data_IF_890749373792
#
_entry.id   IF_890749373792
#
_cell.length_a   1.000
_cell.length_b   1.000
_cell.length_c   1.000
_cell.angle_alpha   90.00
_cell.angle_beta   90.00
_cell.angle_gamma   90.00
#
_symmetry.space_group_name_H-M   'P 1'
#
loop_
_entity.id
_entity.type
_entity.pdbx_description
1 polymer ?
#
# COMPACT_ATOMS: atom_id res chain seq x y z
N UNK A 1 0.00 22.26 -17.53
CA UNK A 1 0.57 21.95 -16.45
C UNK A 1 0.26 20.69 -16.58
N UNK A 2 0.83 19.78 -15.80
CA UNK A 2 0.40 18.63 -15.11
C UNK A 2 0.15 18.74 -13.56
N UNK A 3 -0.66 18.65 -12.90
CA UNK A 3 -1.49 18.41 -11.59
C UNK A 3 -0.95 17.66 -10.77
N UNK A 4 -0.73 18.41 -9.50
CA UNK A 4 0.85 17.72 -9.17
C UNK A 4 -0.60 17.09 -7.83
N UNK A 5 -0.57 16.18 -7.22
CA UNK A 5 -1.04 15.05 -6.28
C UNK A 5 -0.15 14.88 -4.96
N UNK A 6 0.67 16.56 -4.68
CA UNK A 6 1.66 16.23 -3.44
C UNK A 6 1.02 17.26 -2.69
N UNK A 7 0.78 16.70 -1.45
CA UNK A 7 0.35 17.91 -0.12
C UNK A 7 1.87 17.68 0.57
N UNK A 8 2.19 19.05 1.82
CA UNK A 8 2.92 18.51 2.03
C UNK A 8 2.96 17.34 3.16
N UNK A 9 2.38 16.97 3.71
CA UNK A 9 1.96 15.90 4.37
C UNK A 9 2.16 14.77 3.55
N UNK A 10 1.80 14.60 2.26
CA UNK A 10 2.17 13.47 1.62
C UNK A 10 4.06 13.47 1.53
N UNK A 11 4.37 14.98 1.14
CA UNK A 11 5.93 14.80 1.26
C UNK A 11 6.92 14.58 2.41
N UNK A 12 6.27 14.89 3.24
CA UNK A 12 6.85 14.56 5.11
C UNK A 12 6.54 13.29 4.83
N UNK A 13 5.73 12.14 4.50
CA UNK A 13 5.42 10.46 4.50
C UNK A 13 6.65 10.23 3.73
N UNK A 14 6.52 10.71 2.86
CA UNK A 14 7.34 10.26 1.30
C UNK A 14 8.92 10.36 1.81
N UNK A 15 9.50 11.66 2.23
CA UNK A 15 10.50 11.72 2.92
C UNK A 15 11.07 11.26 4.36
N UNK A 16 10.15 11.32 5.50
CA UNK A 16 10.65 11.37 6.82
C UNK A 16 9.97 9.98 7.13
N UNK A 17 9.23 9.00 6.45
CA UNK A 17 8.75 8.02 6.74
C UNK A 17 9.22 6.55 5.71
N UNK A 18 8.58 6.78 4.91
CA UNK A 18 8.73 6.12 3.33
C UNK A 18 10.14 5.69 3.25
N UNK A 19 10.94 6.76 2.74
CA UNK A 19 12.51 6.63 2.29
C UNK A 19 12.90 6.18 3.33
N UNK A 20 13.67 6.30 5.03
CA UNK A 20 13.70 5.90 5.82
C UNK A 20 14.20 3.99 5.61
N UNK A 21 12.75 3.64 5.13
CA UNK A 21 12.65 2.31 5.57
C UNK A 21 13.59 1.89 3.99
N UNK A 22 12.83 2.34 2.46
CA UNK A 22 13.53 1.92 1.50
C UNK A 22 15.00 1.77 1.57
N UNK A 23 15.84 2.97 1.74
CA UNK A 23 16.98 3.17 2.21
C UNK A 23 17.52 1.74 3.11
N UNK A 24 16.92 1.84 4.61
CA UNK A 24 17.07 0.78 5.39
C UNK A 24 17.47 -0.68 4.57
N UNK A 25 16.23 -0.77 3.93
CA UNK A 25 16.11 -2.40 3.10
C UNK A 25 17.33 -2.16 1.85
N UNK A 26 17.39 -1.57 0.69
CA UNK A 26 18.44 -1.21 0.05
C UNK A 26 19.64 -1.80 0.68
N UNK A 27 20.45 -0.94 1.78
CA UNK A 27 21.40 -1.19 2.45
C UNK A 27 21.99 -2.47 2.81
N UNK A 28 20.81 -3.18 3.33
CA UNK A 28 20.37 -4.37 4.03
C UNK A 28 21.10 -5.38 2.85
N UNK A 29 19.83 -5.60 1.69
CA UNK A 29 20.39 -6.15 0.63
C UNK A 29 21.86 -5.95 -0.31
N UNK A 30 22.35 -5.15 0.31
CA UNK A 30 23.61 -4.18 -0.70
C UNK A 30 23.38 -4.11 -2.18
N UNK A 31 21.87 -3.77 -2.10
CA UNK A 31 21.05 -3.41 -4.38
C UNK A 31 19.90 -2.60 -3.92
N UNK A 32 20.09 -1.49 -5.03
CA UNK A 32 18.88 -0.64 -5.51
C UNK A 32 17.65 -2.10 -5.49
N UNK A 33 16.22 -1.10 -5.49
CA UNK A 33 15.09 -2.00 -5.53
C UNK A 33 13.94 -1.68 -6.63
N UNK A 34 13.67 -3.06 -6.54
CA UNK A 34 12.22 -3.24 -7.83
C UNK A 34 11.32 -2.82 -7.50
N UNK A 35 10.55 -1.42 -7.95
CA UNK A 35 10.07 -0.67 -7.43
C UNK A 35 8.30 -1.19 -8.12
N UNK A 36 7.30 -1.31 -7.76
CA UNK A 36 5.80 -1.44 -8.25
C UNK A 36 4.93 -0.81 -7.32
N UNK A 37 4.49 -0.18 -8.59
CA UNK A 37 3.20 1.30 -7.65
C UNK A 37 2.40 1.83 -8.78
N UNK A 38 1.80 2.91 -8.43
CA UNK A 38 0.90 3.95 -8.76
C UNK A 38 1.70 5.56 -8.86
N UNK A 39 3.10 5.94 -9.22
CA UNK A 39 3.55 7.20 -9.46
C UNK A 39 2.29 7.97 -10.23
N UNK A 40 2.70 9.39 -9.70
CA UNK A 40 2.22 10.37 -10.47
C UNK A 40 2.76 10.35 -12.10
N UNK A 41 2.38 10.98 -12.83
CA UNK A 41 2.59 11.76 -13.96
C UNK A 41 4.34 12.34 -13.94
N UNK A 42 3.94 12.70 -12.87
CA UNK A 42 5.49 13.51 -12.51
C UNK A 42 6.25 12.77 -11.64
N UNK A 43 5.95 11.84 -11.00
CA UNK A 43 7.10 10.24 -10.46
C UNK A 43 8.03 11.46 -9.58
N UNK A 44 7.09 11.88 -8.79
CA UNK A 44 7.70 12.72 -6.98
C UNK A 44 8.21 11.79 -6.44
N UNK A 45 7.39 10.58 -6.54
CA UNK A 45 7.95 9.59 -5.58
C UNK A 45 8.64 8.91 -6.05
N UNK A 46 9.14 8.03 -7.07
CA UNK A 46 10.23 8.11 -7.50
C UNK A 46 11.39 8.89 -8.08
N UNK A 47 11.70 10.02 -8.08
CA UNK A 47 12.06 11.00 -7.60
C UNK A 47 12.53 11.59 -6.37
N UNK A 48 11.92 11.28 -5.49
CA UNK A 48 12.52 11.23 -4.49
C UNK A 48 13.13 10.15 -3.30
N UNK A 49 12.88 9.02 -4.42
CA UNK A 49 13.78 7.25 -3.61
C UNK A 49 14.66 7.07 -5.10
N UNK A 50 14.98 7.93 -5.75
CA UNK A 50 15.76 7.44 -6.76
C UNK A 50 17.15 6.83 -6.63
N UNK A 51 17.81 7.17 -5.50
CA UNK A 51 19.46 6.38 -4.84
C UNK A 51 19.33 4.99 -4.37
N UNK A 52 17.70 4.36 -4.12
CA UNK A 52 17.67 3.30 -4.02
C UNK A 52 16.59 2.35 -4.61
N UNK A 53 16.19 2.99 -5.79
CA UNK A 53 15.26 2.83 -6.36
C UNK A 53 16.00 2.13 -8.30
N UNK A 54 16.18 0.61 -8.53
CA UNK A 54 17.24 -0.09 -9.53
C UNK A 54 15.90 0.10 -10.82
N UNK A 55 14.63 -0.35 -10.74
CA UNK A 55 13.59 -0.55 -11.80
C UNK A 55 12.43 -0.30 -11.35
N UNK A 56 11.27 0.20 -12.03
CA UNK A 56 10.13 0.88 -12.03
C UNK A 56 9.33 0.14 -13.00
N UNK A 57 8.33 -0.74 -11.79
CA UNK A 57 7.12 -0.97 -12.84
C UNK A 57 6.13 -0.01 -12.51
N UNK A 58 5.42 0.97 -13.04
CA UNK A 58 4.32 1.31 -12.57
C UNK A 58 3.20 1.21 -14.05
N UNK A 59 1.72 2.00 -13.21
CA UNK A 59 0.39 1.72 -13.55
C UNK A 59 -0.27 3.18 -13.61
N UNK A 60 -0.56 3.47 -14.79
CA UNK A 60 -0.95 4.60 -15.15
C UNK A 60 -2.29 5.02 -15.52
N UNK A 61 -3.27 5.03 -14.82
CA UNK A 61 -4.81 5.32 -15.96
C UNK A 61 -4.88 6.53 -16.60
N UNK A 62 -5.57 6.56 -17.53
CA UNK A 62 -5.53 7.40 -18.81
C UNK A 62 -6.91 8.76 -18.53
N UNK A 63 -7.62 8.33 -17.82
CA UNK A 63 -9.12 9.46 -16.91
C UNK A 63 -9.11 8.64 -15.52
N UNK A 64 -8.64 9.18 -14.26
CA UNK A 64 -8.80 9.24 -13.37
C UNK A 64 -10.48 8.74 -12.79
N UNK A 65 -11.03 7.97 -11.92
CA UNK A 65 -12.39 7.93 -11.67
C UNK A 65 -13.78 7.91 -12.69
N UNK A 66 -12.78 7.07 -14.13
CA UNK A 66 -13.59 6.77 -15.35
C UNK A 66 -12.61 5.31 -15.63
N UNK A 67 -13.90 4.22 -16.30
CA UNK A 67 -13.59 3.08 -17.00
C UNK A 67 -12.15 3.43 -17.81
N UNK A 68 -11.75 1.96 -17.84
CA UNK A 68 -10.72 2.39 -19.23
C UNK A 68 -11.39 2.40 -20.42
N UNK A 69 -11.05 3.36 -21.45
CA UNK A 69 -11.01 3.40 -22.86
C UNK A 69 -9.84 3.69 -23.72
N UNK A 70 -9.86 2.98 -24.75
CA UNK A 70 -8.98 3.28 -25.97
C UNK A 70 -9.00 4.80 -26.45
N UNK A 71 -9.84 5.01 -26.59
CA UNK A 71 -9.73 6.35 -27.07
C UNK A 71 -9.86 7.43 -25.57
N UNK A 72 -9.83 7.05 -24.79
CA UNK A 72 -9.01 8.33 -23.78
C UNK A 72 -7.57 8.49 -23.90
N UNK A 73 -7.37 10.53 -23.46
CA UNK A 73 -6.13 10.82 -23.62
C UNK A 73 -5.13 10.09 -22.87
N UNK A 74 -3.82 9.77 -23.61
CA UNK A 74 -2.84 9.21 -23.27
C UNK A 74 -2.08 10.02 -22.54
N UNK A 75 -1.74 11.37 -22.48
CA UNK A 75 -1.08 12.80 -22.25
C UNK A 75 -0.20 12.18 -20.70
N UNK A 76 -0.79 11.63 -19.77
CA UNK A 76 -0.73 11.11 -18.48
C UNK A 76 0.21 9.91 -17.99
N UNK A 77 0.30 9.28 -19.22
CA UNK A 77 0.96 8.39 -19.20
C UNK A 77 2.45 8.73 -20.08
N UNK A 78 2.23 9.53 -21.31
CA UNK A 78 3.25 9.63 -22.03
C UNK A 78 4.20 10.95 -21.32
N UNK A 79 3.77 11.47 -20.50
CA UNK A 79 4.35 12.32 -19.33
C UNK A 79 5.07 11.74 -18.16
N UNK A 80 4.92 10.51 -17.65
CA UNK A 80 5.62 9.33 -16.82
C UNK A 80 6.05 8.87 -17.61
N UNK A 81 6.18 8.54 -18.81
CA UNK A 81 6.91 7.88 -19.92
C UNK A 81 8.38 8.30 -19.80
N UNK A 82 8.12 9.84 -20.37
CA UNK A 82 9.06 10.67 -20.62
C UNK A 82 10.17 10.93 -19.54
N UNK A 83 9.40 11.14 -18.56
CA UNK A 83 9.90 11.30 -17.47
C UNK A 83 10.93 10.05 -16.20
N UNK A 84 10.75 8.97 -16.78
CA UNK A 84 11.43 7.62 -16.14
C UNK A 84 12.74 7.71 -17.64
N UNK A 85 11.94 7.76 -18.82
CA UNK A 85 13.03 7.73 -19.79
C UNK A 85 13.82 8.78 -19.49
N UNK A 86 13.59 9.90 -18.98
CA UNK A 86 15.05 10.88 -18.63
C UNK A 86 15.86 10.10 -17.48
N UNK A 87 15.40 9.63 -16.57
CA UNK A 87 16.08 8.79 -15.23
C UNK A 87 17.12 7.79 -15.66
N UNK A 88 16.47 6.68 -16.82
CA UNK A 88 17.36 5.66 -17.67
C UNK A 88 18.46 6.41 -18.41
N UNK A 89 18.05 7.18 -19.09
CA UNK A 89 19.17 7.77 -20.19
C UNK A 89 20.13 8.63 -18.70
N UNK A 90 19.97 9.21 -17.95
CA UNK A 90 20.93 9.30 -16.67
C UNK A 90 21.75 7.96 -15.85
N UNK A 91 21.52 7.16 -16.04
CA UNK A 91 22.05 6.07 -15.15
C UNK A 91 21.44 5.82 -13.96
N UNK A 92 19.97 6.70 -13.72
CA UNK A 92 19.60 7.14 -12.54
C UNK A 92 18.64 5.57 -12.36
N UNK A 93 18.43 4.98 -13.18
CA UNK A 93 17.30 3.84 -13.61
C UNK A 93 18.13 2.40 -14.55
N UNK A 94 18.12 1.38 -14.05
CA UNK A 94 18.63 0.32 -14.60
C UNK A 94 17.43 0.25 -16.12
N UNK A 95 16.23 0.06 -15.37
CA UNK A 95 15.20 -0.14 -16.92
C UNK A 95 13.70 0.38 -15.73
N UNK A 96 12.85 0.67 -16.67
CA UNK A 96 11.60 0.98 -16.24
C UNK A 96 10.41 0.37 -17.29
N UNK A 97 8.94 -0.01 -16.82
CA UNK A 97 7.82 -0.04 -17.64
C UNK A 97 6.58 -0.06 -17.09
N UNK A 98 5.93 1.11 -18.06
CA UNK A 98 4.65 1.76 -17.45
C UNK A 98 3.14 1.06 -18.16
N UNK A 99 2.64 0.67 -17.76
CA UNK A 99 1.45 0.01 -18.23
C UNK A 99 0.54 0.80 -18.04
N UNK A 100 -0.53 0.80 -19.00
CA UNK A 100 -1.79 1.44 -19.71
C UNK A 100 -3.01 0.95 -18.67
N UNK A 101 -3.33 1.55 -17.83
CA UNK A 101 -4.74 1.28 -17.23
C UNK A 101 -4.72 1.22 -15.51
N UNK A 102 -5.68 1.24 -14.88
CA UNK A 102 -5.79 0.67 -13.54
C UNK A 102 -5.13 -0.02 -13.01
N UNK A 103 -3.88 -0.46 -12.30
CA UNK A 103 -3.90 -1.43 -11.68
C UNK A 103 -5.03 -2.64 -11.38
N UNK A 104 -5.65 -2.49 -10.55
CA UNK A 104 -6.80 -3.67 -10.37
C UNK A 104 -7.28 -4.46 -11.21
N UNK A 105 -7.32 -3.87 -12.89
CA UNK A 105 -7.71 -4.20 -13.71
C UNK A 105 -6.33 -5.06 -14.86
N UNK A 106 -4.98 -4.34 -14.67
CA UNK A 106 -4.23 -4.57 -15.65
C UNK A 106 -3.75 -5.82 -15.04
N UNK A 107 -3.56 -5.51 -13.79
CA UNK A 107 -3.10 -7.41 -12.79
C UNK A 107 -4.27 -8.71 -12.78
N UNK A 108 -5.36 -8.24 -12.68
CA UNK A 108 -6.58 -9.18 -12.87
C UNK A 108 -6.90 -9.82 -14.45
N UNK A 109 -6.60 -8.69 -15.16
CA UNK A 109 -6.67 -9.12 -16.32
C UNK A 109 -5.75 -9.84 -17.57
N UNK A 110 -4.74 -9.46 -16.64
CA UNK A 110 -3.26 -9.95 -17.08
C UNK A 110 -2.33 -8.95 -18.20
N UNK A 111 -3.84 -8.20 -18.99
CA UNK A 111 -2.72 -7.20 -20.06
C UNK A 111 -2.98 -5.71 -19.72
N UNK A 112 -2.79 -4.83 -20.67
CA UNK A 112 -3.01 -3.27 -20.20
C UNK A 112 -4.04 -2.99 -21.41
N UNK A 113 -4.27 -1.80 -21.54
CA UNK A 113 -5.43 -1.38 -22.59
C UNK A 113 -4.79 -0.87 -23.54
N UNK A 114 -3.54 -1.46 -24.02
CA UNK A 114 -2.78 -1.58 -25.54
C UNK A 114 -2.01 -2.93 -25.82
N UNK A 115 -2.51 -3.91 -24.70
CA UNK A 115 -2.44 -5.27 -25.34
C UNK A 115 -0.93 -5.66 -25.07
N UNK A 116 -0.27 -4.92 -23.57
CA UNK A 116 0.80 -5.37 -23.52
C UNK A 116 0.56 -6.46 -22.22
N UNK A 117 1.56 -7.24 -22.19
CA UNK A 117 0.95 -8.51 -21.63
C UNK A 117 1.92 -7.92 -19.83
N UNK A 118 0.94 -7.87 -18.56
CA UNK A 118 1.86 -8.17 -17.13
C UNK A 118 2.09 -9.30 -17.09
N UNK A 119 3.34 -9.24 -16.57
CA UNK A 119 4.41 -10.36 -15.57
C UNK A 119 5.31 -10.01 -14.54
N UNK A 120 5.08 -10.29 -14.13
CA UNK A 120 5.97 -10.24 -12.54
C UNK A 120 7.29 -11.39 -12.24
N UNK A 121 8.11 -11.70 -12.95
CA UNK A 121 9.25 -12.35 -13.20
C UNK A 121 10.27 -12.03 -12.09
N UNK A 122 9.98 -11.02 -11.22
CA UNK A 122 11.14 -11.07 -10.53
C UNK A 122 10.71 -10.53 -9.16
N UNK A 123 11.12 -10.39 -7.76
CA UNK A 123 10.46 -10.56 -6.61
C UNK A 123 10.89 -8.53 -6.49
N UNK A 124 9.33 -7.66 -6.45
CA UNK A 124 8.92 -6.81 -5.88
C UNK A 124 9.67 -6.59 -4.49
N UNK A 125 10.85 -5.62 -4.04
CA UNK A 125 10.95 -4.84 -2.93
C UNK A 125 10.17 -3.65 -2.51
N UNK A 126 9.64 -2.93 -3.34
CA UNK A 126 8.82 -2.19 -2.65
C UNK A 126 7.43 -2.17 -3.60
N UNK A 127 6.31 -2.14 -2.93
CA UNK A 127 4.75 -1.76 -3.52
C UNK A 127 4.23 -0.83 -2.73
N UNK A 128 3.97 0.42 -3.98
CA UNK A 128 3.49 1.82 -3.08
C UNK A 128 2.17 1.92 -3.69
N UNK A 129 1.11 1.41 -3.19
CA UNK A 129 -0.59 1.40 -3.83
C UNK A 129 -0.96 2.57 -3.41
N UNK A 130 -0.49 3.82 -4.26
CA UNK A 130 -1.71 5.20 -3.67
C UNK A 130 -2.94 4.87 -3.95
N UNK A 131 -3.97 4.15 -3.79
CA UNK A 131 -5.30 4.32 -4.36
C UNK A 131 -5.81 5.54 -3.28
N UNK A 132 -6.00 6.57 -4.25
CA UNK A 132 -6.42 7.69 -3.97
C UNK A 132 -8.40 8.18 -3.63
N UNK A 133 -8.69 7.35 -3.96
CA UNK A 133 -9.98 6.19 -4.19
C UNK A 133 -10.48 5.99 -2.94
N UNK A 134 -11.96 5.58 -2.82
CA UNK A 134 -12.41 4.72 -2.18
C UNK A 134 -12.31 3.11 -2.35
N UNK A 135 -11.52 2.50 -1.43
CA UNK A 135 -11.14 1.15 -1.92
C UNK A 135 -12.08 0.02 -1.97
N UNK A 136 -13.40 0.18 -1.63
CA UNK A 136 -14.84 -0.47 -2.14
C UNK A 136 -15.14 0.12 -3.62
N UNK A 137 -14.89 0.69 -4.19
CA UNK A 137 -15.56 0.93 -5.42
C UNK A 137 -14.56 0.54 -6.30
N UNK A 138 -15.31 -0.79 -6.45
CA UNK A 138 -14.77 -1.53 -8.02
C UNK A 138 -14.83 -0.48 -9.40
N UNK A 139 -14.26 -0.84 -10.26
CA UNK A 139 -14.07 -0.29 -11.72
C UNK A 139 -14.57 -1.68 -11.78
N UNK A 140 -15.30 -1.21 -13.49
CA UNK A 140 -15.67 -1.96 -14.24
C UNK A 140 -14.23 -2.26 -15.29
N UNK A 141 -14.26 -3.25 -15.89
CA UNK A 141 -13.69 -3.28 -16.96
C UNK A 141 -14.15 -5.12 -17.96
N UNK A 142 -13.95 -4.70 -19.22
CA UNK A 142 -14.49 -6.26 -20.14
C UNK A 142 -13.15 -7.48 -20.11
N UNK A 143 -13.58 -8.47 -19.69
CA UNK A 143 -12.49 -9.35 -19.61
C UNK A 143 -12.30 -10.15 -20.95
N UNK A 144 -11.20 -10.74 -21.29
CA UNK A 144 -11.18 -11.66 -22.08
C UNK A 144 -12.32 -12.32 -23.42
N UNK A 145 -13.13 -12.43 -22.58
CA UNK A 145 -14.13 -13.07 -22.86
C UNK A 145 -15.66 -12.16 -23.51
N UNK A 146 -15.12 -10.80 -23.52
CA UNK A 146 -16.20 -9.58 -23.45
C UNK A 146 -17.26 -9.78 -22.61
N UNK A 147 -17.33 -10.31 -21.32
CA UNK A 147 -18.20 -10.18 -20.03
C UNK A 147 -17.24 -9.00 -19.11
N UNK A 148 -18.62 -7.92 -18.60
CA UNK A 148 -18.38 -7.13 -17.87
C UNK A 148 -17.74 -7.76 -16.68
N UNK A 149 -16.89 -7.25 -15.52
CA UNK A 149 -16.52 -7.84 -14.56
C UNK A 149 -15.90 -6.15 -13.69
N UNK A 150 -16.08 -6.68 -12.46
CA UNK A 150 -15.75 -5.33 -11.63
C UNK A 150 -14.53 -5.82 -10.79
N UNK A 151 -13.46 -5.29 -11.05
CA UNK A 151 -11.85 -4.59 -10.18
C UNK A 151 -11.99 -4.17 -9.25
N UNK A 152 -11.94 -4.72 -8.02
CA UNK A 152 -11.55 -4.03 -6.74
C UNK A 152 -9.97 -4.17 -6.24
N UNK A 153 -9.62 -2.82 -5.66
CA UNK A 153 -8.16 -2.90 -5.54
C UNK A 153 -7.55 -4.05 -4.70
N UNK A 154 -8.35 -4.11 -3.16
CA UNK A 154 -8.06 -5.10 -2.38
C UNK A 154 -7.38 -7.05 -3.07
N UNK A 155 -8.56 -6.81 -4.21
CA UNK A 155 -7.94 -8.53 -5.43
C UNK A 155 -6.85 -8.19 -6.29
N UNK A 156 -6.36 -6.86 -6.48
CA UNK A 156 -5.02 -6.48 -7.21
C UNK A 156 -3.99 -6.66 -5.94
N UNK A 157 -4.06 -6.38 -4.38
CA UNK A 157 -3.28 -6.60 -3.82
C UNK A 157 -2.98 -8.29 -3.50
N UNK A 158 -4.36 -8.69 -3.07
CA UNK A 158 -4.39 -10.03 -2.93
C UNK A 158 -3.47 -10.85 -4.19
N UNK A 159 -3.80 -10.28 -5.12
CA UNK A 159 -3.14 -11.04 -6.80
C UNK A 159 -1.70 -10.63 -6.58
N UNK A 160 -0.76 -9.77 -6.14
CA UNK A 160 0.33 -9.11 -6.47
C UNK A 160 0.83 -9.94 -5.48
N UNK A 161 0.68 -10.47 -4.29
CA UNK A 161 1.03 -11.39 -3.23
C UNK A 161 1.35 -12.98 -4.01
N UNK A 162 0.36 -12.83 -4.62
CA UNK A 162 0.03 -14.21 -4.88
C UNK A 162 1.41 -14.44 -5.92
N UNK A 163 1.38 -13.64 -7.43
CA UNK A 163 2.35 -13.81 -7.46
C UNK A 163 3.78 -13.43 -7.61
N UNK A 164 3.76 -13.03 -6.28
CA UNK A 164 5.32 -12.71 -5.61
C UNK A 164 5.59 -14.09 -4.69
N UNK A 165 4.70 -14.81 -4.33
CA UNK A 165 4.39 -16.02 -3.77
C UNK A 165 5.02 -17.36 -4.48
N UNK A 166 4.30 -17.08 -5.86
CA UNK A 166 4.69 -17.83 -7.08
C UNK A 166 6.41 -17.98 -7.31
N UNK A 167 6.99 -17.01 -6.63
CA UNK A 167 8.66 -16.92 -7.71
C UNK A 167 9.33 -18.03 -6.66
N UNK A 168 10.12 -18.37 -7.45
CA UNK A 168 11.23 -19.74 -6.73
C UNK A 168 12.20 -18.71 -5.70
N UNK A 169 11.96 -18.06 -5.59
CA UNK A 169 12.91 -16.93 -4.58
C UNK A 169 12.67 -17.26 -2.78
N UNK A 170 13.38 -18.43 -2.41
CA UNK A 170 13.47 -18.64 -1.02
C UNK A 170 13.65 -17.77 0.23
N UNK A 171 13.71 -16.72 -0.22
CA UNK A 171 14.11 -15.86 0.58
C UNK A 171 13.72 -14.39 -0.10
N UNK A 172 12.17 -14.06 0.52
CA UNK A 172 11.60 -12.36 -0.05
C UNK A 172 11.27 -11.73 0.96
N UNK A 173 11.97 -10.45 0.82
CA UNK A 173 11.85 -9.53 2.20
C UNK A 173 11.30 -7.68 0.89
N UNK A 174 10.40 -7.25 1.29
CA UNK A 174 9.43 -6.38 0.73
C UNK A 174 8.85 -5.30 1.92
N UNK A 175 8.81 -4.08 1.15
CA UNK A 175 7.83 -3.21 2.13
C UNK A 175 6.58 -3.15 0.96
N UNK A 176 5.52 -3.02 1.51
CA UNK A 176 3.91 -2.36 0.97
C UNK A 176 3.20 -1.37 1.65
N UNK A 177 3.45 -0.13 0.78
CA UNK A 177 3.15 0.75 1.24
C UNK A 177 1.90 1.02 0.66
N UNK A 178 0.36 1.73 1.43
CA UNK A 178 -0.96 1.80 0.94
C UNK A 178 -1.95 2.97 1.46
N UNK A 179 -1.78 3.71 0.33
CA UNK A 179 -2.80 4.62 0.84
C UNK A 179 -4.06 4.14 0.25
N UNK A 180 -4.90 4.99 1.22
CA UNK A 180 -6.53 4.13 1.12
C UNK A 180 -7.38 5.91 1.50
N UNK A 181 -8.60 6.38 0.62
CA UNK A 181 -9.25 6.71 0.98
C UNK A 181 -10.01 6.52 2.43
N UNK A 182 -10.12 7.59 3.53
CA UNK A 182 -11.08 7.34 4.42
C UNK A 182 -12.22 7.55 4.45
N UNK A 183 -13.07 6.98 4.18
CA UNK A 183 -14.52 7.11 3.45
C UNK A 183 -14.93 5.46 3.33
N UNK A 184 -16.65 5.72 3.48
CA UNK A 184 -17.37 4.52 3.73
C UNK A 184 -18.70 4.55 2.78
N UNK A 185 -18.15 3.46 1.53
CA UNK A 185 -18.78 3.21 0.38
C UNK A 185 -18.83 1.58 0.11
N UNK A 186 -18.51 0.65 1.09
CA UNK A 186 -18.43 -0.58 0.30
C UNK A 186 -19.55 -1.90 0.87
N UNK A 187 -20.39 -2.45 0.30
CA UNK A 187 -21.06 -3.94 1.29
C UNK A 187 -20.34 -4.64 2.25
N UNK A 188 -18.70 -4.89 1.07
CA UNK A 188 -18.27 -5.68 1.97
C UNK A 188 -17.77 -4.97 3.65
N UNK A 189 -17.14 -3.85 3.78
CA UNK A 189 -17.35 -3.43 5.01
C UNK A 189 -18.44 -3.00 5.33
N UNK A 190 -19.56 -2.86 5.12
CA UNK A 190 -20.71 -2.81 5.54
C UNK A 190 -20.93 -4.61 6.13
N UNK A 191 -20.31 -5.36 5.29
CA UNK A 191 -21.36 -6.71 6.08
C UNK A 191 -19.74 -7.26 7.33
N UNK A 192 -18.53 -6.21 7.06
CA UNK A 192 -17.61 -6.56 8.08
C UNK A 192 -18.45 -6.19 9.44
N UNK A 193 -18.89 -4.97 9.12
CA UNK A 193 -19.17 -4.03 10.59
C UNK A 193 -20.16 -4.80 11.14
N UNK A 194 -21.40 -5.11 10.48
CA UNK A 194 -22.87 -5.97 10.70
C UNK A 194 -22.83 -7.30 11.55
N UNK A 195 -21.39 -8.12 10.65
CA UNK A 195 -20.97 -9.61 10.95
C UNK A 195 -19.40 -9.88 11.59
N UNK A 196 -19.28 -9.15 12.61
CA UNK A 196 -18.02 -9.11 13.01
C UNK A 196 -17.37 -10.42 13.10
N UNK A 197 -16.37 -11.12 12.74
CA UNK A 197 -15.96 -12.64 12.46
C UNK A 197 -15.44 -13.28 14.07
N UNK A 198 -15.23 -11.81 14.79
CA UNK A 198 -14.26 -12.12 16.01
C UNK A 198 -14.71 -11.49 17.71
N UNK A 199 -14.93 -11.97 18.28
CA UNK A 199 -15.27 -11.21 19.93
C UNK A 199 -14.22 -10.11 19.57
N UNK A 200 -12.86 -10.29 19.62
CA UNK A 200 -12.21 -8.76 19.27
C UNK A 200 -12.75 -7.43 18.42
N UNK A 201 -13.15 -8.24 17.14
CA UNK A 201 -13.70 -7.46 16.36
C UNK A 201 -14.38 -6.56 16.43
N UNK A 202 -15.51 -7.57 17.42
CA UNK A 202 -16.95 -6.80 17.60
C UNK A 202 -16.46 -5.88 18.83
N UNK A 203 -16.18 -6.07 19.69
CA UNK A 203 -15.25 -5.20 21.12
C UNK A 203 -14.65 -3.95 20.33
N UNK A 204 -13.52 -4.11 19.44
CA UNK A 204 -13.51 -2.91 18.94
C UNK A 204 -14.37 -1.86 17.91
N UNK A 205 -15.44 -2.68 17.27
CA UNK A 205 -16.42 -1.90 16.74
C UNK A 205 -16.97 -1.03 17.59
N UNK A 206 -17.61 -1.59 18.48
CA UNK A 206 -18.12 -1.24 19.72
C UNK A 206 -17.31 0.03 20.44
N UNK A 207 -16.29 0.02 20.68
CA UNK A 207 -15.43 1.27 21.16
C UNK A 207 -15.50 2.04 20.35
N UNK A 208 -15.04 1.82 18.86
CA UNK A 208 -15.03 3.13 18.15
C UNK A 208 -16.07 3.67 17.45
N UNK A 209 -17.51 2.86 17.93
CA UNK A 209 -19.05 3.35 17.39
C UNK A 209 -18.98 4.84 18.28
N UNK A 210 -17.80 4.51 20.01
CA UNK A 210 -18.08 6.09 21.03
C UNK A 210 -18.08 7.03 19.71
N UNK A 211 -16.76 7.38 18.46
CA UNK A 211 -16.79 8.08 17.87
C UNK A 211 -17.60 8.73 16.87
N UNK A 212 -17.37 9.80 16.01
CA UNK A 212 -18.21 10.41 14.93
C UNK A 212 -16.93 10.45 14.17
N UNK A 213 -17.61 10.78 12.58
CA UNK A 213 -17.10 11.79 11.71
C UNK A 213 -15.22 10.91 11.32
N UNK A 214 -14.46 11.48 11.25
CA UNK A 214 -13.45 10.89 10.35
C UNK A 214 -12.58 10.22 11.75
N UNK A 215 -12.87 10.37 13.21
CA UNK A 215 -12.19 9.49 14.17
C UNK A 215 -12.62 7.78 13.97
N UNK A 216 -14.06 8.04 14.15
CA UNK A 216 -14.79 6.87 13.65
C UNK A 216 -14.04 5.94 12.72
N UNK A 217 -14.32 6.32 11.47
CA UNK A 217 -14.43 6.25 10.19
C UNK A 217 -13.16 5.46 9.61
N UNK A 218 -12.22 6.59 10.46
CA UNK A 218 -10.66 5.72 9.81
C UNK A 218 -10.24 4.84 10.99
N UNK A 219 -11.02 4.45 12.06
CA UNK A 219 -10.31 3.53 13.07
C UNK A 219 -10.85 2.05 12.52
N UNK A 220 -12.14 2.07 12.21
CA UNK A 220 -13.16 1.20 12.06
C UNK A 220 -12.49 0.67 10.61
N UNK A 221 -11.88 1.89 9.61
CA UNK A 221 -11.13 1.08 7.98
C UNK A 221 -10.02 0.69 8.49
N UNK A 222 -9.09 1.00 9.53
CA UNK A 222 -7.71 0.65 9.99
C UNK A 222 -8.18 -0.95 10.24
N UNK A 223 -9.20 -1.17 11.16
CA UNK A 223 -9.59 -2.31 11.51
C UNK A 223 -9.30 -3.67 10.46
N UNK A 224 -10.49 -3.31 9.32
CA UNK A 224 -10.69 -3.46 8.26
C UNK A 224 -9.80 -4.04 7.55
N UNK A 225 -8.81 -3.22 6.98
CA UNK A 225 -7.74 -3.07 6.14
C UNK A 225 -6.41 -4.19 6.76
N UNK A 226 -6.33 -4.16 8.00
CA UNK A 226 -5.62 -4.94 9.00
C UNK A 226 -5.97 -6.17 8.85
N UNK A 227 -7.25 -6.71 9.12
CA UNK A 227 -7.38 -7.56 9.11
C UNK A 227 -7.51 -8.29 7.60
N UNK A 228 -7.92 -8.07 6.33
CA UNK A 228 -8.05 -8.36 5.20
C UNK A 228 -6.49 -8.50 4.81
N UNK A 229 -5.53 -7.80 5.12
CA UNK A 229 -4.16 -7.71 4.60
C UNK A 229 -3.17 -8.66 5.72
N UNK A 230 -3.72 -8.77 6.70
CA UNK A 230 -3.04 -10.02 7.74
C UNK A 230 -3.34 -11.60 6.58
N UNK A 231 -4.50 -11.39 6.48
CA UNK A 231 -5.34 -12.72 5.33
C UNK A 231 -4.58 -13.10 4.31
N UNK A 232 -4.55 -11.99 3.57
CA UNK A 232 -3.99 -11.89 2.54
C UNK A 232 -2.29 -12.14 2.41
N UNK A 233 -1.74 -11.84 3.23
CA UNK A 233 -0.47 -12.04 3.33
C UNK A 233 -0.04 -13.48 3.91
N UNK A 234 -0.91 -13.87 5.13
CA UNK A 234 -1.25 -15.31 5.60
C UNK A 234 -1.68 -16.43 4.41
N UNK A 235 -2.37 -16.45 3.64
CA UNK A 235 -2.46 -17.21 2.31
C UNK A 235 -1.67 -17.65 1.51
N UNK A 236 -0.70 -16.29 1.01
CA UNK A 236 0.48 -16.30 0.63
C UNK A 236 1.87 -16.48 0.84
N UNK A 237 1.57 -17.07 2.47
CA UNK A 237 3.03 -17.72 2.58
C UNK A 237 3.92 -16.63 3.32
N UNK A 238 2.89 -14.91 3.66
CA UNK A 238 3.79 -14.20 4.35
C UNK A 238 3.90 -13.60 5.86
N UNK A 239 4.91 -13.24 6.75
CA UNK A 239 4.64 -13.03 7.82
C UNK A 239 4.49 -11.37 7.43
N UNK A 240 3.55 -10.47 7.85
CA UNK A 240 3.66 -9.08 7.68
C UNK A 240 4.37 -8.51 8.93
N UNK A 241 4.73 -7.30 8.96
CA UNK A 241 4.97 -6.50 10.05
C UNK A 241 4.53 -4.87 9.41
N UNK A 242 3.18 -5.04 10.34
CA UNK A 242 2.65 -3.63 10.49
C UNK A 242 2.86 -2.91 11.20
N UNK A 243 3.86 -1.38 10.58
CA UNK A 243 4.36 -0.07 11.12
C UNK A 243 2.76 0.78 11.79
N UNK A 244 2.52 1.64 12.45
CA UNK A 244 1.86 2.68 12.43
C UNK A 244 0.89 3.34 11.41
N UNK A 245 -0.43 3.40 11.61
CA UNK A 245 -0.86 3.81 10.37
C UNK A 245 -1.21 5.19 10.72
N UNK A 246 -0.76 6.24 9.63
CA UNK A 246 -0.38 7.50 9.49
C UNK A 246 -2.41 7.70 8.81
N UNK A 247 -2.93 8.91 9.83
CA UNK A 247 -4.05 9.58 8.99
C UNK A 247 -3.72 11.02 8.80
N UNK A 248 -3.69 11.25 7.48
CA UNK A 248 -3.46 13.13 6.80
C UNK A 248 -4.71 13.32 6.37
N UNK A 249 -4.32 14.71 6.20
CA UNK A 249 -5.44 15.79 4.93
C UNK A 249 -3.88 15.46 3.37
N UNK A 250 -5.14 14.90 2.71
CA UNK A 250 -4.81 15.05 1.04
C UNK A 250 -4.94 16.03 0.52
N UNK A 251 -5.36 16.53 -0.67
CA UNK A 251 -5.90 17.46 -1.47
C UNK A 251 -6.89 17.44 -1.45
N UNK A 252 -7.70 18.90 -1.36
CA UNK A 252 -8.65 19.82 -0.86
C UNK A 252 -9.25 18.90 0.15
N UNK A 253 -8.19 18.75 1.25
CA UNK A 253 -8.67 18.43 2.74
C UNK A 253 -9.28 16.99 2.98
N UNK A 254 -9.28 15.84 1.63
CA UNK A 254 -9.66 14.71 1.60
C UNK A 254 -8.54 13.69 3.08
N UNK A 255 -9.40 13.06 3.35
CA UNK A 255 -8.85 12.06 4.54
C UNK A 255 -8.39 10.99 4.12
N UNK A 256 -7.06 10.48 4.64
CA UNK A 256 -6.28 9.59 3.75
C UNK A 256 -5.40 8.55 5.25
N UNK A 257 -5.25 7.25 4.74
CA UNK A 257 -4.90 6.30 5.76
C UNK A 257 -3.86 5.73 5.26
N UNK A 258 -2.28 6.08 5.85
CA UNK A 258 -1.33 5.21 5.08
C UNK A 258 -0.94 4.36 5.33
N UNK A 259 -0.95 2.87 5.22
CA UNK A 259 -0.04 1.90 5.83
C UNK A 259 1.23 1.70 5.54
N UNK A 260 1.95 1.19 6.17
CA UNK A 260 3.39 0.97 5.48
C UNK A 260 3.80 -0.65 6.32
N UNK A 261 3.69 -1.77 5.47
CA UNK A 261 3.70 -2.99 6.18
C UNK A 261 5.25 -4.11 5.44
N UNK A 262 5.52 -4.24 6.38
CA UNK A 262 7.13 -4.96 5.78
C UNK A 262 6.98 -6.58 5.65
N UNK A 263 7.02 -6.94 4.98
CA UNK A 263 6.91 -8.41 4.36
C UNK A 263 7.56 -9.43 4.24
N UNK A 264 7.87 -10.65 5.14
CA UNK A 264 7.97 -11.98 5.59
C UNK A 264 7.74 -13.55 4.83
N UNK A 265 8.93 -13.83 3.03
CA UNK A 265 8.52 -14.63 2.97
C UNK A 265 8.98 -15.87 4.04
N UNK A 266 7.94 -16.83 4.76
CA UNK A 266 8.70 -18.01 5.58
C UNK A 266 7.88 -19.21 5.02
N UNK A 267 9.00 -20.21 4.76
CA UNK A 267 8.80 -21.75 5.00
C UNK A 267 7.60 -21.89 5.77
N UNK A 268 6.52 -22.54 5.11
CA UNK A 268 5.82 -23.33 5.94
C UNK A 268 5.94 -24.35 6.85
N UNK A 269 5.92 -23.80 8.19
CA UNK A 269 5.62 -24.57 9.24
C UNK A 269 4.97 -25.22 10.19
N UNK A 270 4.61 -27.09 10.00
CA UNK A 270 3.46 -27.22 10.65
C UNK A 270 3.47 -26.48 11.73
N UNK A 271 2.17 -26.53 12.18
CA UNK A 271 1.77 -26.24 13.53
C UNK A 271 2.78 -24.64 14.42
N UNK A 272 3.44 -23.67 13.72
CA UNK A 272 3.51 -22.40 14.04
C UNK A 272 2.74 -21.49 13.37
N UNK A 273 2.25 -20.70 14.41
CA UNK A 273 1.89 -19.19 13.50
C UNK A 273 2.97 -18.49 13.83
N UNK A 274 3.73 -17.93 12.89
CA UNK A 274 4.94 -16.93 13.36
C UNK A 274 4.87 -15.51 13.00
N UNK A 275 3.35 -15.32 13.47
CA UNK A 275 2.68 -13.86 13.56
C UNK A 275 2.96 -13.38 14.90
N UNK A 276 3.76 -12.02 14.42
CA UNK A 276 4.20 -11.85 15.95
C UNK A 276 3.27 -9.96 16.64
N UNK A 277 2.11 -9.71 15.56
CA UNK A 277 1.24 -8.37 15.59
C UNK A 277 -0.20 -9.28 15.90
N UNK A 278 -0.93 -8.93 16.98
CA UNK A 278 -2.28 -9.34 16.62
C UNK A 278 -3.42 -8.08 16.20
N UNK A 279 -4.34 -8.61 15.47
CA UNK A 279 -5.58 -7.27 15.03
C UNK A 279 -5.36 -6.29 15.97
N UNK A 280 -6.18 -6.64 17.54
CA UNK A 280 -6.32 -5.61 18.26
C UNK A 280 -4.88 -5.32 18.98
N UNK A 281 -3.96 -5.48 19.50
CA UNK A 281 -2.66 -4.82 19.42
C UNK A 281 -2.62 -3.41 18.44
N UNK A 282 -2.32 -4.25 17.32
CA UNK A 282 -2.40 -3.08 16.42
C UNK A 282 -3.17 -2.17 16.05
N UNK A 283 -4.80 -2.61 15.97
CA UNK A 283 -5.79 -1.41 16.23
C UNK A 283 -6.02 -0.77 17.33
N UNK A 284 -4.91 -0.79 18.76
CA UNK A 284 -5.53 -0.17 20.09
C UNK A 284 -4.11 0.91 20.23
N UNK A 285 -2.91 0.40 19.25
CA UNK A 285 -2.14 1.86 18.82
C UNK A 285 -2.31 3.11 18.60
N UNK A 286 -2.18 4.69 18.99
CA UNK A 286 -2.14 5.44 18.55
C UNK A 286 -2.11 6.05 17.12
N UNK A 287 -2.96 6.45 16.26
CA UNK A 287 -2.83 6.97 14.83
C UNK A 287 -1.68 7.90 15.00
N UNK A 288 -1.10 7.82 14.14
CA UNK A 288 0.11 9.16 13.54
C UNK A 288 -1.02 10.14 12.57
N UNK A 289 -0.36 11.64 12.84
CA UNK A 289 -1.10 12.73 12.07
C UNK A 289 0.08 13.31 11.76
N UNK A 290 -0.44 14.45 10.33
CA UNK A 290 0.97 15.06 9.93
C UNK A 290 0.56 16.95 10.08
N UNK A 291 0.21 17.27 11.49
CA UNK A 291 0.18 18.53 11.68
C UNK A 291 1.05 19.35 11.25
N UNK A 292 1.41 20.75 11.21
CA UNK A 292 2.44 21.50 10.75
C UNK A 292 3.83 20.82 10.36
N UNK A 293 3.56 19.89 9.98
CA UNK A 293 4.71 19.51 8.69
C UNK A 293 5.64 18.88 9.70
N UNK A 294 5.29 17.85 10.97
CA UNK A 294 5.50 17.04 11.81
C UNK A 294 4.84 16.04 12.21
N UNK A 295 5.09 14.79 12.68
CA UNK A 295 4.76 13.56 12.86
C UNK A 295 3.83 13.91 14.55
N UNK A 296 2.86 13.23 15.06
CA UNK A 296 2.17 13.92 16.15
C UNK A 296 1.42 12.25 16.23
N UNK A 297 1.25 12.33 17.34
CA UNK A 297 0.02 10.77 17.64
C UNK A 297 -1.19 11.80 18.31
N UNK A 298 -2.00 11.04 17.65
CA UNK A 298 -3.70 11.29 17.66
C UNK A 298 -3.94 10.61 19.18
N UNK A 299 -4.19 11.84 20.41
CA UNK A 299 -4.63 11.37 21.86
C UNK A 299 -5.89 11.38 21.53
N UNK A 300 -6.45 10.44 22.37
CA UNK A 300 -7.90 9.87 22.42
C UNK A 300 -8.08 9.72 23.62
N UNK A 301 -8.83 10.23 24.95
CA UNK A 301 -8.97 9.75 26.43
C UNK A 301 -9.93 9.31 26.66
N UNK A 302 -10.66 9.04 26.11
CA UNK A 302 -11.84 7.48 26.03
C UNK A 302 -11.53 6.37 25.26
N UNK A 303 -10.70 6.47 23.86
CA UNK A 303 -10.42 5.07 23.75
C UNK A 303 -9.02 4.65 24.49
N UNK A 304 -7.94 5.52 25.00
CA UNK A 304 -7.19 5.30 25.89
C UNK A 304 -6.39 4.10 24.62
N UNK A 305 -5.74 4.33 24.09
CA UNK A 305 -5.23 4.20 22.85
C UNK A 305 -3.77 4.05 23.41
N UNK A 306 -3.05 3.13 23.32
CA UNK A 306 -1.28 2.66 23.56
C UNK A 306 -0.51 3.62 22.73
N UNK A 307 0.46 4.31 23.17
CA UNK A 307 1.15 5.22 22.47
C UNK A 307 2.55 4.42 21.84
N UNK A 308 2.89 4.71 20.59
CA UNK A 308 4.02 4.20 20.36
C UNK A 308 5.55 4.69 20.80
N UNK A 309 6.61 3.79 20.59
CA UNK A 309 7.54 3.78 20.77
C UNK A 309 8.58 5.21 20.35
N UNK A 310 8.35 4.84 19.00
CA UNK A 310 9.43 6.30 18.89
C UNK A 310 7.87 6.50 17.15
N UNK A 311 8.66 7.88 16.16
CA UNK A 311 8.20 8.36 15.51
C UNK A 311 8.93 7.84 14.16
N UNK A 312 9.62 7.31 14.60
CA UNK A 312 10.89 7.08 13.34
C UNK A 312 10.51 5.54 12.82
N UNK A 313 10.04 5.10 11.30
CA UNK A 313 9.91 4.08 10.67
C UNK A 313 10.62 2.76 11.16
N UNK A 314 11.99 3.13 10.92
CA UNK A 314 13.03 2.37 10.79
C UNK A 314 13.26 1.81 12.25
N UNK A 315 12.93 3.03 13.67
CA UNK A 315 13.39 2.28 14.97
C UNK A 315 12.17 1.82 15.20
N UNK A 316 11.34 2.02 15.00
CA UNK A 316 9.55 1.02 15.28
C UNK A 316 9.91 -0.34 14.94
N UNK A 317 10.72 -0.51 13.21
CA UNK A 317 10.57 -1.82 12.55
C UNK A 317 11.83 -2.85 13.54
N UNK A 318 13.12 -1.66 13.57
CA UNK A 318 14.12 -2.40 13.81
C UNK A 318 14.56 -2.90 15.82
N UNK A 319 13.43 -2.48 16.56
CA UNK A 319 13.17 -3.25 17.62
C UNK A 319 12.44 -3.92 17.82
N UNK A 320 11.26 -3.92 16.70
CA UNK A 320 10.36 -5.02 16.50
C UNK A 320 10.64 -6.63 17.06
N UNK A 321 9.94 -7.58 17.21
CA UNK A 321 10.05 -8.90 17.67
C UNK A 321 10.19 -9.30 16.44
N UNK A 322 9.95 -8.91 15.28
CA UNK A 322 9.95 -9.17 13.73
C UNK A 322 10.89 -9.51 13.21
N UNK A 323 11.63 -8.19 13.37
CA UNK A 323 12.62 -7.72 13.32
C UNK A 323 14.07 -8.94 13.75
N UNK A 324 13.46 -8.96 15.36
CA UNK A 324 14.44 -9.89 15.66
C UNK A 324 15.01 -11.59 15.77
N UNK A 325 13.35 -11.94 15.50
CA UNK A 325 12.83 -12.99 15.62
C UNK A 325 13.01 -13.85 13.94
N UNK A 326 12.40 -12.87 13.15
CA UNK A 326 12.56 -13.60 11.83
C UNK A 326 13.74 -12.75 10.60
N UNK A 327 14.06 -11.40 10.90
CA UNK A 327 14.37 -10.66 9.77
C UNK A 327 15.67 -11.10 10.03
N UNK A 328 16.36 -11.44 11.52
CA UNK A 328 17.35 -11.19 11.09
C UNK A 328 18.50 -12.74 11.10
N UNK A 329 17.62 -13.89 10.30
CA UNK A 329 18.21 -15.08 10.24
C UNK A 329 18.27 -15.29 8.97
#
# INVERSE_FOLDING_TARGET
>A
MAKTFNTKAKSLIRNEWSKPLLKFLSRRLNKKLLYLGLPSPIAEDIEEWIDFIDEVIAFQCREYGKPSDVGQSREDIEVLEERLNRYERQGLLNTFTVYDGYIEEVILKGVDNISKEFSQSNTIKVYNLDFCNSITSPIEYTDKYGNIQAAFKFNAVKKLLRLQSELEENKQEFVLFLTIHASYKGQELVNFINNPDTAEHKELLEKYNTRKGVEKRSRILRLFVIDTLQNYFRENHFVPHFLPTILYKGLNGTQLLHFSIVGFREKPNVGRTSWLQGVGELCNEKLITTNNDIFELISDDILKESDIKSISSVDIFSSSKTFNNIWQR
#
